data_IF_275771562569
#
_entry.id   IF_275771562569
#
_cell.length_a   1.000
_cell.length_b   1.000
_cell.length_c   1.000
_cell.angle_alpha   90.00
_cell.angle_beta   90.00
_cell.angle_gamma   90.00
#
_symmetry.space_group_name_H-M   'P 1'
#
loop_
_entity.id
_entity.type
_entity.pdbx_description
1 polymer ?
#
# COMPACT_ATOMS: atom_id res chain seq x y z
N UNK A 1 14.60 -9.33 21.31
CA UNK A 1 13.73 -8.53 20.51
C UNK A 1 14.18 -7.41 19.41
N UNK A 2 14.43 -8.19 17.90
CA UNK A 2 14.79 -6.66 17.27
C UNK A 2 13.77 -5.42 17.47
N UNK A 3 14.94 -4.62 18.81
CA UNK A 3 14.58 -3.04 18.73
C UNK A 3 14.91 -2.48 18.31
N UNK A 4 13.70 -1.72 17.52
CA UNK A 4 14.30 -0.38 16.36
C UNK A 4 14.69 0.43 17.54
N UNK A 5 16.06 0.34 17.46
CA UNK A 5 17.28 1.04 18.46
C UNK A 5 16.62 2.91 18.07
N UNK A 6 16.31 3.41 17.22
CA UNK A 6 16.35 4.72 16.49
C UNK A 6 15.08 5.98 17.53
N UNK A 7 14.16 5.11 18.09
CA UNK A 7 13.09 5.85 18.85
C UNK A 7 11.88 6.75 17.42
N UNK A 8 12.15 6.03 16.39
CA UNK A 8 11.11 6.48 15.21
C UNK A 8 9.43 6.07 15.35
N UNK A 9 8.81 6.72 15.18
CA UNK A 9 7.56 7.12 15.25
C UNK A 9 6.57 6.68 14.08
N UNK A 10 7.92 6.88 12.36
CA UNK A 10 7.55 6.57 11.11
C UNK A 10 8.62 5.86 10.64
N UNK A 11 8.84 5.22 9.54
CA UNK A 11 9.32 4.96 8.24
C UNK A 11 8.89 4.93 7.21
N UNK A 12 9.70 5.58 6.39
CA UNK A 12 9.37 5.78 4.88
C UNK A 12 9.58 5.22 3.85
N UNK A 13 8.63 4.94 2.51
CA UNK A 13 9.41 3.51 1.63
C UNK A 13 9.06 4.65 0.32
N UNK A 14 9.72 5.14 -0.89
CA UNK A 14 8.94 4.89 -1.87
C UNK A 14 9.59 3.87 -2.84
N UNK A 15 9.78 2.07 -2.50
CA UNK A 15 8.91 0.85 -2.94
C UNK A 15 8.92 -0.02 -1.41
N UNK A 16 7.73 0.14 -1.25
CA UNK A 16 7.42 -0.56 -0.26
C UNK A 16 7.16 -2.13 -0.71
N UNK A 17 6.76 -2.48 -1.69
CA UNK A 17 7.49 -3.94 -1.96
C UNK A 17 8.80 -4.84 -1.85
N UNK A 18 9.49 -3.93 -2.60
CA UNK A 18 10.97 -3.67 -1.93
C UNK A 18 10.97 -4.38 -0.94
N UNK A 19 11.15 -3.52 0.25
CA UNK A 19 10.64 -4.59 1.87
C UNK A 19 10.37 -5.60 2.29
N UNK A 20 9.47 -6.22 1.42
CA UNK A 20 8.76 -7.14 1.72
C UNK A 20 7.64 -7.22 2.76
N UNK A 21 6.52 -7.22 2.35
CA UNK A 21 5.31 -6.87 3.35
C UNK A 21 5.07 -7.88 4.59
N UNK A 22 5.41 -9.19 4.27
CA UNK A 22 5.41 -10.07 5.35
C UNK A 22 6.53 -9.73 6.49
N UNK A 23 8.13 -9.51 6.06
CA UNK A 23 8.69 -8.96 6.82
C UNK A 23 8.45 -8.27 7.73
N UNK A 24 7.24 -7.18 7.13
CA UNK A 24 7.53 -5.80 7.68
C UNK A 24 6.25 -6.01 8.60
N UNK A 25 4.98 -7.08 8.27
CA UNK A 25 3.95 -7.21 9.24
C UNK A 25 4.05 -7.52 10.51
N UNK A 26 5.05 -7.22 11.22
CA UNK A 26 5.29 -7.50 12.64
C UNK A 26 5.31 -6.74 13.23
N UNK A 27 5.41 -5.74 12.32
CA UNK A 27 5.50 -3.89 13.00
C UNK A 27 4.30 -3.19 13.19
N UNK A 28 3.64 -3.55 12.29
CA UNK A 28 2.19 -3.27 11.80
C UNK A 28 1.29 -2.73 12.89
N UNK A 29 1.03 -1.55 13.15
CA UNK A 29 0.05 -0.56 15.31
C UNK A 29 1.46 -0.67 15.95
N UNK A 30 3.12 -0.22 15.64
CA UNK A 30 3.76 -0.05 16.35
C UNK A 30 4.68 0.86 16.02
N UNK A 31 4.69 0.89 14.72
CA UNK A 31 5.47 2.05 13.92
C UNK A 31 4.75 2.77 12.26
N UNK A 32 4.36 3.87 12.26
CA UNK A 32 3.50 4.41 11.23
C UNK A 32 4.46 4.46 9.89
N UNK A 33 3.95 3.64 9.07
CA UNK A 33 4.45 3.35 7.77
C UNK A 33 4.32 4.57 6.50
N UNK A 34 5.32 5.26 6.05
CA UNK A 34 4.46 6.02 5.01
C UNK A 34 5.27 5.96 3.68
N UNK A 35 4.60 5.72 2.68
CA UNK A 35 4.69 4.95 1.65
C UNK A 35 3.70 5.86 -0.34
N UNK A 36 4.21 5.56 -0.57
CA UNK A 36 3.67 5.63 -2.56
C UNK A 36 3.97 4.59 -3.04
N UNK A 37 2.93 4.37 -3.78
CA UNK A 37 2.62 3.10 -4.94
C UNK A 37 4.02 2.75 -5.51
N UNK A 38 4.75 1.50 -5.51
CA UNK A 38 5.79 1.03 -5.38
C UNK A 38 6.55 1.90 -7.14
N UNK A 39 7.71 2.65 -6.77
CA UNK A 39 8.34 3.40 -7.84
C UNK A 39 8.69 2.60 -8.96
N UNK A 40 9.52 1.73 -8.49
CA UNK A 40 10.29 0.54 -9.59
C UNK A 40 8.84 -0.42 -10.73
N UNK A 41 7.98 -0.48 -10.22
CA UNK A 41 6.81 -1.14 -10.98
C UNK A 41 5.51 -0.88 -10.92
N UNK A 42 4.84 -0.94 -10.27
CA UNK A 42 3.15 -0.70 -10.41
C UNK A 42 2.97 0.80 -10.65
N UNK A 43 3.92 2.14 -9.78
CA UNK A 43 3.43 3.38 -10.30
C UNK A 43 3.93 3.41 -11.80
N UNK A 44 5.04 3.53 -11.82
CA UNK A 44 5.44 3.54 -13.48
C UNK A 44 4.88 2.69 -14.33
N UNK A 45 4.76 1.53 -14.24
CA UNK A 45 4.32 0.19 -15.32
C UNK A 45 3.17 -0.07 -15.21
N UNK A 46 2.38 -0.14 -14.48
CA UNK A 46 0.80 -0.33 -13.49
C UNK A 46 -0.01 -0.07 -14.57
N UNK A 47 -1.52 -0.70 -14.72
CA UNK A 47 -2.46 -0.15 -15.40
C UNK A 47 -3.05 0.75 -14.42
N UNK A 48 -4.07 1.74 -14.45
CA UNK A 48 -4.86 2.92 -13.58
C UNK A 48 -5.67 2.03 -12.69
N UNK A 49 -5.77 1.02 -12.98
CA UNK A 49 -6.56 -0.17 -12.12
C UNK A 49 -6.04 -0.64 -11.17
N UNK A 50 -4.81 -1.06 -11.45
CA UNK A 50 -3.43 -1.99 -10.79
C UNK A 50 -3.30 -0.93 -9.88
N UNK A 51 -2.83 0.53 -10.31
CA UNK A 51 -2.26 1.29 -9.36
C UNK A 51 -3.27 1.83 -8.00
N UNK A 52 -4.97 2.24 -8.82
CA UNK A 52 -5.58 1.97 -7.34
C UNK A 52 -5.97 0.63 -6.43
N UNK A 53 -5.86 -0.31 -7.17
CA UNK A 53 -6.04 -1.57 -6.15
C UNK A 53 -4.74 -2.20 -5.48
N UNK A 54 -3.94 -1.48 -5.57
CA UNK A 54 -2.26 -1.44 -4.98
C UNK A 54 -2.53 -0.78 -3.69
N UNK A 55 -3.22 0.27 -3.70
CA UNK A 55 -3.19 1.52 -2.47
C UNK A 55 -3.59 0.37 -1.01
N UNK A 56 -4.89 -0.44 -1.50
CA UNK A 56 -5.67 -1.07 -0.48
C UNK A 56 -4.58 -2.42 -0.32
N UNK A 57 -4.15 -2.83 -1.16
CA UNK A 57 -2.55 -3.82 -0.48
C UNK A 57 -1.80 -3.18 0.17
N UNK A 58 -1.46 -1.65 0.50
CA UNK A 58 -0.60 -0.95 0.57
C UNK A 58 -1.41 -0.72 2.09
N UNK A 59 -2.44 -0.19 2.21
CA UNK A 59 -3.25 0.03 3.31
C UNK A 59 -3.73 -1.20 4.12
N UNK A 60 -3.36 -2.17 3.93
CA UNK A 60 -3.69 -3.31 4.52
C UNK A 60 -2.38 -4.05 4.83
N UNK A 61 -0.94 -4.19 4.66
CA UNK A 61 -0.17 -4.74 4.33
C UNK A 61 0.82 -3.95 5.09
N UNK A 62 0.60 -2.72 5.08
CA UNK A 62 1.58 -1.65 5.98
C UNK A 62 0.92 -1.15 7.02
N UNK A 63 -0.61 -1.53 7.11
CA UNK A 63 -1.58 -0.84 8.08
C UNK A 63 -2.09 -1.98 8.68
N UNK A 64 -3.07 -1.15 9.87
CA UNK A 64 -4.15 -2.22 10.00
C UNK A 64 -5.63 -1.84 10.42
N UNK A 65 -6.72 -2.52 10.80
CA UNK A 65 -7.88 -1.80 10.61
C UNK A 65 -7.89 -0.64 11.34
N UNK A 66 -6.94 0.15 12.18
CA UNK A 66 -6.94 0.82 13.40
C UNK A 66 -5.94 1.96 12.86
N UNK A 67 -5.58 2.11 11.44
CA UNK A 67 -4.69 2.99 11.33
C UNK A 67 -2.82 2.47 10.66
N UNK A 68 -1.93 3.57 10.65
CA UNK A 68 -1.08 3.08 10.67
C UNK A 68 0.07 3.02 9.60
N UNK A 69 -1.23 3.43 8.31
CA UNK A 69 -0.46 3.50 6.78
C UNK A 69 -0.75 5.06 6.53
N UNK A 70 0.18 5.96 6.03
CA UNK A 70 -0.09 6.82 5.42
C UNK A 70 1.09 7.37 4.30
N UNK A 71 0.02 8.24 3.07
CA UNK A 71 0.34 7.92 1.82
C UNK A 71 1.48 9.67 1.24
N UNK A 72 1.99 9.63 0.27
CA UNK A 72 2.98 10.64 -0.55
C UNK A 72 2.84 10.24 -2.10
N UNK A 73 2.61 11.24 -3.00
CA UNK A 73 2.84 11.21 -4.34
C UNK A 73 4.32 11.52 -4.16
N UNK A 74 5.50 10.67 -5.05
CA UNK A 74 6.69 10.61 -5.17
C UNK A 74 6.71 12.14 -5.88
N UNK A 75 8.04 13.06 -5.21
CA UNK A 75 7.99 14.44 -5.58
C UNK A 75 8.23 13.94 -6.85
N UNK A 76 9.13 13.68 -7.93
CA UNK A 76 9.59 13.53 -8.74
C UNK A 76 8.89 12.84 -10.31
N UNK A 77 7.83 12.88 -10.46
CA UNK A 77 6.79 11.59 -10.95
C UNK A 77 7.50 11.09 -12.69
N UNK A 78 8.00 13.00 -13.16
CA UNK A 78 9.18 13.15 -14.62
C UNK A 78 9.94 12.15 -14.65
N UNK A 79 10.75 11.38 -13.67
CA UNK A 79 11.71 11.35 -13.62
C UNK A 79 11.95 9.72 -13.55
N UNK A 80 11.06 9.21 -12.55
CA UNK A 80 10.65 8.04 -12.94
C UNK A 80 9.00 7.86 -13.89
N UNK A 81 9.24 8.46 -14.24
CA UNK A 81 7.85 8.29 -15.91
C UNK A 81 6.52 7.84 -15.65
N UNK A 82 6.36 7.74 -14.42
CA UNK A 82 5.15 7.75 -14.26
C UNK A 82 3.76 8.39 -14.90
N UNK A 83 2.83 7.83 -15.31
CA UNK A 83 2.06 8.67 -16.51
C UNK A 83 1.13 9.76 -15.55
N UNK A 84 0.35 10.42 -15.69
CA UNK A 84 -0.76 11.28 -14.78
C UNK A 84 -2.13 10.12 -14.57
N UNK A 85 -2.67 9.52 -15.48
CA UNK A 85 -3.32 8.33 -14.94
C UNK A 85 -3.16 7.64 -13.65
N UNK A 86 -1.93 7.10 -13.85
CA UNK A 86 -1.28 6.22 -12.49
C UNK A 86 -1.77 7.29 -11.57
N UNK A 87 -1.15 8.88 -11.74
CA UNK A 87 -1.06 9.47 -10.27
C UNK A 87 -2.52 9.65 -10.12
N UNK A 88 -3.52 10.11 -10.53
CA UNK A 88 -4.64 9.94 -10.74
C UNK A 88 -5.48 8.56 -9.90
N UNK A 89 -5.16 7.86 -10.75
CA UNK A 89 -5.66 6.51 -9.94
C UNK A 89 -5.25 6.48 -8.62
N UNK A 90 -4.20 6.36 -8.29
CA UNK A 90 -3.24 6.42 -6.87
C UNK A 90 -4.34 7.76 -6.13
N UNK A 91 -4.57 8.78 -6.60
CA UNK A 91 -5.59 9.66 -5.72
C UNK A 91 -6.94 8.55 -5.53
N UNK A 92 -7.65 8.28 -6.36
CA UNK A 92 -8.80 7.48 -6.08
C UNK A 92 -8.92 6.88 -5.14
N UNK A 93 -7.44 5.88 -5.45
CA UNK A 93 -7.09 4.82 -4.26
C UNK A 93 -7.12 5.45 -2.98
N UNK A 94 -6.39 6.13 -2.67
CA UNK A 94 -6.51 6.62 -1.33
C UNK A 94 -7.61 7.44 -0.94
N UNK A 95 -8.83 8.22 -2.06
CA UNK A 95 -10.15 8.65 -1.51
C UNK A 95 -10.82 7.24 -1.23
N UNK A 96 -10.61 6.10 -2.27
CA UNK A 96 -11.50 5.01 -1.85
C UNK A 96 -10.91 4.37 -0.18
N UNK A 97 -10.27 4.11 -0.45
CA UNK A 97 -9.59 3.51 1.26
C UNK A 97 -8.43 3.80 2.36
N UNK A 98 -8.76 5.14 2.11
CA UNK A 98 -7.92 5.79 2.91
C UNK A 98 -8.87 6.53 3.98
N UNK A 99 -10.22 6.33 3.76
CA UNK A 99 -11.77 6.00 3.99
C UNK A 99 -11.80 4.59 4.96
N UNK A 100 -11.42 4.12 6.27
CA UNK A 100 -11.35 2.91 6.74
C UNK A 100 -12.70 2.56 6.93
N UNK A 101 -13.72 3.20 7.69
CA UNK A 101 -15.08 3.13 7.93
C UNK A 101 -15.72 2.66 6.19
N UNK A 102 -15.51 2.78 5.21
CA UNK A 102 -15.97 2.58 3.81
C UNK A 102 -15.46 0.89 3.44
N UNK A 103 -14.45 0.87 4.05
CA UNK A 103 -13.95 -0.85 3.81
C UNK A 103 -14.83 -1.81 4.26
N UNK A 104 -15.03 -2.76 3.87
CA UNK A 104 -15.63 -3.98 4.34
C UNK A 104 -14.62 -4.54 5.39
N UNK A 105 -15.39 -4.95 6.65
CA UNK A 105 -14.37 -5.60 7.58
C UNK A 105 -14.39 -6.12 7.28
N UNK A 106 -14.81 -7.58 7.10
CA UNK A 106 -14.63 -9.21 6.06
C UNK A 106 -12.68 -8.98 5.59
N UNK A 107 -12.76 -7.84 4.71
CA UNK A 107 -10.95 -7.90 3.77
C UNK A 107 -10.00 -7.31 4.80
N UNK A 108 -9.95 -6.88 5.90
CA UNK A 108 -8.98 -6.91 7.10
C UNK A 108 -8.20 -8.15 7.16
N UNK A 109 -9.73 -9.32 7.41
CA UNK A 109 -9.25 -10.74 8.19
C UNK A 109 -8.72 -11.79 6.90
N UNK A 110 -9.35 -11.19 5.58
CA UNK A 110 -9.14 -11.45 4.53
C UNK A 110 -7.41 -11.95 4.48
N UNK A 111 -7.01 -13.42 3.63
CA UNK A 111 -5.69 -13.60 3.75
C UNK A 111 -4.35 -12.76 2.73
N UNK A 112 -3.36 -12.57 3.04
CA UNK A 112 -2.35 -11.78 2.79
C UNK A 112 -1.45 -13.11 1.62
N UNK A 113 -1.16 -12.30 0.80
CA UNK A 113 0.05 -13.04 -0.22
C UNK A 113 1.19 -13.28 0.56
N UNK A 114 1.76 -13.91 0.16
CA UNK A 114 3.17 -14.40 1.13
C UNK A 114 4.39 -14.30 -0.03
N UNK A 115 4.42 -14.72 -1.05
CA UNK A 115 5.09 -14.81 -1.83
C UNK A 115 4.57 -13.28 -3.75
N UNK A 116 5.15 -11.91 -3.48
CA UNK A 116 4.64 -10.95 -3.70
C UNK A 116 5.44 -11.64 -5.05
N UNK A 117 4.48 -11.25 -6.51
CA UNK A 117 5.31 -10.55 -7.67
C UNK A 117 5.13 -9.31 -8.15
N UNK A 118 6.15 -8.34 -8.10
CA UNK A 118 6.81 -7.05 -8.24
C UNK A 118 5.82 -6.62 -9.31
N UNK A 119 5.32 -7.12 -10.32
CA UNK A 119 5.21 -6.64 -11.25
C UNK A 119 3.51 -7.13 -10.90
N UNK A 120 2.63 -8.16 -10.62
CA UNK A 120 1.06 -7.63 -10.51
C UNK A 120 0.63 -7.11 -9.26
N UNK A 121 -0.62 -6.80 -9.09
CA UNK A 121 -1.60 -6.55 -8.38
C UNK A 121 -2.90 -7.42 -8.35
N UNK A 122 -2.79 -8.16 -6.95
CA UNK A 122 -3.59 -9.17 -7.00
C UNK A 122 -5.11 -8.61 -6.69
N UNK A 123 -6.22 -9.57 -7.39
CA UNK A 123 -7.41 -9.04 -7.06
C UNK A 123 -7.99 -8.42 -6.06
N UNK A 124 -9.22 -7.56 -5.56
CA UNK A 124 -9.22 -7.29 -4.07
C UNK A 124 -10.08 -8.51 -3.72
N UNK A 125 -10.23 -8.52 -2.43
CA UNK A 125 -11.06 -9.55 -1.63
C UNK A 125 -12.64 -9.40 -2.61
N UNK A 126 -13.23 -10.56 -2.70
CA UNK A 126 -14.35 -10.49 -3.02
C UNK A 126 -15.64 -9.87 -2.39
N UNK A 127 -16.56 -9.33 -2.58
CA UNK A 127 -17.67 -8.32 -2.00
C UNK A 127 -18.27 -9.50 -1.77
N UNK A 128 -19.24 -9.65 -0.45
CA UNK A 128 -20.26 -10.46 -0.33
C UNK A 128 -21.61 -10.36 -1.41
N UNK A 129 -21.87 -10.90 -2.56
CA UNK A 129 -22.77 -11.13 -3.27
C UNK A 129 -24.32 -10.72 -1.90
N UNK A 130 -24.57 -9.84 -2.39
CA UNK A 130 -26.13 -9.97 -1.41
C UNK A 130 -27.26 -10.24 -2.18
#
# INVERSE_FOLDING_TARGET
RPEFALGLDSIEFDSPRMSGYNDLEQYRGKIMFWGCVNIQSIYTHGTPEEVEREVWHMVRNLGTKDGGFGAYFYPQPKVIRVSRKNIKAFEKGLEKYGIYSNIPSKWWDYPTIENWNDFEVPPLPPLDVK
#
